data_IF_443508792616
#
_entry.id   IF_443508792616
#
_cell.length_a   1.000
_cell.length_b   1.000
_cell.length_c   1.000
_cell.angle_alpha   90.00
_cell.angle_beta   90.00
_cell.angle_gamma   90.00
#
_symmetry.space_group_name_H-M   'P 1'
#
loop_
_entity.id
_entity.type
_entity.pdbx_description
1 polymer ?
#
# COMPACT_ATOMS: atom_id res chain seq x y z
N UNK A 1 8.61 -11.15 4.06
CA UNK A 1 7.27 -11.19 4.72
C UNK A 1 6.32 -12.63 5.68
N UNK A 2 7.13 -13.26 4.95
CA UNK A 2 6.27 -14.43 5.70
C UNK A 2 6.89 -15.62 6.67
N UNK A 3 8.56 -15.19 6.98
CA UNK A 3 9.18 -15.87 7.92
C UNK A 3 9.23 -15.30 9.11
N UNK A 4 8.46 -14.03 9.53
CA UNK A 4 7.79 -13.32 10.61
C UNK A 4 6.70 -13.61 11.16
N UNK A 5 6.09 -13.96 10.63
CA UNK A 5 4.47 -14.43 10.74
C UNK A 5 4.64 -15.39 11.30
N UNK A 6 5.37 -17.01 10.65
CA UNK A 6 5.38 -18.05 11.60
C UNK A 6 5.78 -18.07 12.72
N UNK A 7 7.28 -16.81 13.43
CA UNK A 7 7.85 -16.31 14.41
C UNK A 7 7.04 -16.23 15.21
N UNK A 8 5.85 -15.87 14.36
CA UNK A 8 4.70 -14.44 15.52
C UNK A 8 3.76 -15.68 15.87
N UNK A 9 3.81 -16.50 14.84
CA UNK A 9 2.68 -18.26 15.70
C UNK A 9 3.14 -18.51 16.68
N UNK A 10 4.22 -18.79 16.50
CA UNK A 10 4.92 -19.51 17.31
C UNK A 10 5.03 -18.92 18.98
N UNK A 11 5.58 -17.79 19.11
CA UNK A 11 5.51 -16.77 20.10
C UNK A 11 3.98 -16.98 20.60
N UNK A 12 3.00 -16.90 20.26
CA UNK A 12 1.51 -16.78 20.34
C UNK A 12 1.11 -18.64 21.12
N UNK A 13 1.68 -19.60 20.43
CA UNK A 13 1.58 -20.86 20.53
C UNK A 13 2.50 -20.47 22.20
N UNK A 14 3.35 -20.04 22.52
CA UNK A 14 4.11 -20.25 23.86
C UNK A 14 3.10 -19.73 24.69
N UNK A 15 2.50 -18.41 24.53
CA UNK A 15 1.66 -17.67 25.44
C UNK A 15 0.41 -18.89 25.71
N UNK A 16 -0.02 -19.43 24.83
CA UNK A 16 -1.32 -20.18 25.55
C UNK A 16 -1.26 -21.35 25.63
N UNK A 17 0.18 -21.94 26.08
CA UNK A 17 0.82 -22.59 27.12
C UNK A 17 1.63 -22.28 28.14
N UNK A 18 0.88 -20.95 28.32
CA UNK A 18 1.39 -20.21 29.79
C UNK A 18 2.46 -20.02 29.87
N UNK A 19 3.37 -20.22 28.88
CA UNK A 19 5.05 -19.75 29.14
C UNK A 19 5.47 -18.30 29.19
N UNK A 20 5.92 -18.28 30.31
CA UNK A 20 6.29 -17.18 30.64
C UNK A 20 7.65 -16.35 29.34
N UNK A 21 7.50 -15.30 29.19
CA UNK A 21 8.92 -14.45 28.06
C UNK A 21 9.77 -15.03 28.19
N UNK A 22 10.58 -15.15 29.52
CA UNK A 22 11.98 -15.47 29.60
C UNK A 22 12.07 -17.18 29.13
N UNK A 23 11.33 -18.05 29.02
CA UNK A 23 11.08 -18.86 28.73
C UNK A 23 10.74 -19.40 27.61
N UNK A 24 10.51 -18.60 26.84
CA UNK A 24 9.58 -18.34 25.02
C UNK A 24 11.03 -17.43 24.00
N UNK A 25 11.76 -17.03 24.74
CA UNK A 25 12.88 -16.35 24.41
C UNK A 25 13.91 -17.48 23.83
N UNK A 26 14.64 -18.27 24.46
CA UNK A 26 15.35 -19.11 24.69
C UNK A 26 14.73 -20.54 23.47
N UNK A 27 13.62 -20.45 23.79
CA UNK A 27 13.23 -21.39 23.02
C UNK A 27 12.75 -21.22 21.67
N UNK A 28 12.94 -20.02 21.00
CA UNK A 28 12.77 -19.81 19.50
C UNK A 28 14.10 -19.51 19.54
N UNK A 29 14.59 -18.56 19.88
CA UNK A 29 16.50 -18.92 19.77
C UNK A 29 17.59 -19.94 19.50
N UNK A 30 16.73 -21.25 20.15
CA UNK A 30 17.06 -22.53 19.48
C UNK A 30 17.71 -22.67 18.22
N UNK A 31 18.80 -22.77 18.13
CA UNK A 31 19.77 -23.44 16.91
C UNK A 31 18.45 -24.25 16.09
N UNK A 32 17.40 -25.11 16.81
CA UNK A 32 16.04 -26.36 16.47
C UNK A 32 15.28 -25.66 15.71
N UNK A 33 14.50 -24.24 16.22
CA UNK A 33 13.64 -23.44 15.89
C UNK A 33 13.88 -22.52 14.74
N UNK A 34 14.77 -21.48 15.35
CA UNK A 34 14.83 -20.38 13.48
C UNK A 34 16.26 -19.86 14.05
N UNK A 35 17.10 -20.49 15.36
CA UNK A 35 18.53 -20.01 15.13
C UNK A 35 18.71 -18.71 14.69
N UNK A 36 19.33 -18.66 13.22
CA UNK A 36 20.11 -17.14 13.10
C UNK A 36 19.00 -16.42 12.65
N UNK A 37 17.80 -16.76 11.96
CA UNK A 37 16.96 -15.86 11.45
C UNK A 37 16.04 -15.70 12.39
N UNK A 38 15.93 -15.94 13.77
CA UNK A 38 15.44 -15.46 14.91
C UNK A 38 15.09 -14.10 14.49
N UNK A 39 13.42 -13.56 15.27
CA UNK A 39 13.31 -12.37 15.74
C UNK A 39 14.36 -11.88 16.79
N UNK A 40 14.65 -10.42 17.13
CA UNK A 40 15.37 -10.28 18.26
C UNK A 40 14.64 -10.14 19.80
N UNK A 41 15.11 -10.36 20.50
CA UNK A 41 14.39 -10.51 22.14
C UNK A 41 13.72 -9.76 22.61
N UNK A 42 14.10 -8.38 21.49
CA UNK A 42 12.96 -7.56 21.82
C UNK A 42 11.70 -7.46 20.85
N UNK A 43 11.92 -7.79 20.01
CA UNK A 43 10.75 -8.15 18.79
C UNK A 43 9.71 -9.05 20.05
N UNK A 44 10.60 -10.69 20.14
CA UNK A 44 9.68 -11.76 21.09
C UNK A 44 8.86 -10.95 21.67
N UNK A 45 9.37 -10.56 22.95
CA UNK A 45 9.43 -9.55 24.01
C UNK A 45 7.96 -8.80 24.03
N UNK A 46 8.19 -8.37 23.03
CA UNK A 46 7.02 -7.35 22.46
C UNK A 46 5.93 -8.29 21.91
N UNK A 47 5.58 -8.82 21.56
CA UNK A 47 5.07 -9.92 20.78
C UNK A 47 4.22 -10.63 21.98
N UNK A 48 5.20 -11.38 22.56
CA UNK A 48 4.81 -12.08 23.85
C UNK A 48 3.90 -11.19 24.89
N UNK A 49 4.17 -10.13 25.17
CA UNK A 49 3.60 -9.32 25.86
C UNK A 49 1.88 -8.90 25.05
N UNK A 50 2.05 -8.52 23.91
CA UNK A 50 0.69 -8.00 23.37
C UNK A 50 0.10 -9.55 23.48
N UNK A 51 0.02 -10.73 22.65
CA UNK A 51 -0.57 -11.64 23.51
C UNK A 51 -0.99 -12.17 24.60
N UNK A 52 0.11 -11.89 25.96
CA UNK A 52 -0.71 -12.09 27.10
C UNK A 52 -1.46 -10.85 27.86
N UNK A 53 -1.89 -10.22 26.81
CA UNK A 53 -2.58 -8.71 27.13
C UNK A 53 -4.02 -9.24 26.09
N UNK A 54 -3.94 -10.38 25.36
CA UNK A 54 -5.54 -10.74 24.80
C UNK A 54 -4.96 -10.23 23.68
N UNK A 55 -4.23 -10.04 22.66
CA UNK A 55 -4.08 -9.94 21.58
C UNK A 55 -4.40 -10.97 20.46
N UNK A 56 -5.28 -11.09 19.29
CA UNK A 56 -5.21 -12.46 18.85
C UNK A 56 -4.59 -12.40 17.25
N UNK A 57 -4.52 -11.22 16.70
CA UNK A 57 -4.16 -11.11 15.59
C UNK A 57 -2.45 -10.93 15.81
N UNK A 58 -1.99 -11.60 14.77
CA UNK A 58 -0.41 -12.27 14.39
C UNK A 58 0.13 -10.99 13.31
N UNK A 59 -0.67 -10.11 12.53
CA UNK A 59 -0.19 -9.69 11.58
C UNK A 59 -0.26 -8.21 12.33
N UNK A 60 0.82 -7.26 11.48
CA UNK A 60 1.07 -6.08 11.98
C UNK A 60 -0.16 -5.36 11.99
N UNK A 61 -0.28 -4.33 12.68
CA UNK A 61 -1.48 -3.19 12.97
C UNK A 61 -1.55 -2.56 11.58
N UNK A 62 -2.02 -2.02 10.76
CA UNK A 62 -2.24 -0.66 10.01
C UNK A 62 -1.88 0.40 10.73
N UNK A 63 -0.33 0.80 9.87
CA UNK A 63 0.23 1.68 10.33
C UNK A 63 -0.60 2.93 10.26
N UNK A 64 -1.04 3.39 10.73
CA UNK A 64 -1.87 4.93 11.09
C UNK A 64 -0.65 5.62 10.29
N UNK A 65 -1.30 6.15 8.80
CA UNK A 65 0.42 7.67 8.37
C UNK A 65 -0.43 8.40 8.85
N UNK A 66 0.58 8.89 9.66
CA UNK A 66 0.55 10.48 9.89
C UNK A 66 -0.44 11.49 8.70
N UNK A 67 -1.73 11.71 9.60
CA UNK A 67 -2.49 12.45 8.45
C UNK A 67 -1.89 13.80 8.22
N UNK A 68 -1.62 13.71 6.96
CA UNK A 68 -1.24 15.04 6.41
C UNK A 68 -1.94 16.21 6.35
N UNK A 69 -1.73 16.97 7.58
CA UNK A 69 -2.40 18.09 8.02
C UNK A 69 -3.24 18.88 7.07
N UNK A 70 -2.52 18.94 5.65
CA UNK A 70 -2.52 19.62 4.56
C UNK A 70 -3.59 19.17 3.73
N UNK A 71 -4.04 17.61 3.55
CA UNK A 71 -5.44 17.13 2.87
C UNK A 71 -6.30 16.81 3.45
N UNK A 72 -7.10 17.51 4.68
CA UNK A 72 -8.51 17.79 5.28
C UNK A 72 -9.55 17.46 4.05
N UNK A 73 -10.71 16.47 4.44
CA UNK A 73 -11.53 16.09 4.03
C UNK A 73 -12.27 16.97 2.54
N UNK A 74 -12.49 18.53 3.81
CA UNK A 74 -13.11 19.72 3.24
C UNK A 74 -11.93 20.22 2.16
N UNK A 75 -10.89 20.13 2.66
CA UNK A 75 -9.85 20.76 1.30
C UNK A 75 -9.80 19.77 -0.29
N UNK A 76 -9.63 18.62 0.18
CA UNK A 76 -10.10 17.44 -0.78
C UNK A 76 -11.49 17.62 -1.41
N UNK A 77 -11.93 17.34 -0.75
CA UNK A 77 -13.71 18.43 -1.33
C UNK A 77 -14.15 19.84 -2.26
N UNK A 78 -13.31 20.65 -1.80
CA UNK A 78 -13.13 21.87 -2.19
C UNK A 78 -12.51 21.48 -3.72
N UNK A 79 -11.11 20.82 -3.66
CA UNK A 79 -10.45 21.08 -4.85
C UNK A 79 -11.14 20.12 -5.93
N UNK A 80 -11.96 18.83 -5.37
CA UNK A 80 -12.79 18.25 -6.27
C UNK A 80 -14.02 19.06 -7.00
N UNK A 81 -14.74 19.50 -6.31
CA UNK A 81 -16.07 20.71 -6.64
C UNK A 81 -15.21 21.82 -7.50
N UNK A 82 -14.43 22.12 -7.45
CA UNK A 82 -13.13 23.08 -8.74
C UNK A 82 -13.19 22.16 -9.50
N UNK A 83 -13.11 21.17 -9.58
CA UNK A 83 -12.42 20.18 -11.04
C UNK A 83 -13.36 19.97 -11.68
N UNK A 84 -14.26 19.35 -11.21
CA UNK A 84 -15.45 18.81 -11.63
C UNK A 84 -16.42 20.47 -12.56
N UNK A 85 -16.05 21.61 -11.96
CA UNK A 85 -16.75 22.87 -12.52
C UNK A 85 -15.82 22.87 -13.53
N UNK A 86 -14.28 23.33 -13.88
CA UNK A 86 -13.37 23.23 -15.02
C UNK A 86 -12.43 22.52 -14.90
N UNK A 87 -12.09 21.17 -15.60
CA UNK A 87 -10.88 20.73 -15.45
C UNK A 87 -10.02 21.55 -15.91
N UNK A 88 -9.93 22.26 -16.78
CA UNK A 88 -8.77 23.22 -16.80
C UNK A 88 -8.20 24.18 -16.50
N UNK A 89 -8.49 24.09 -14.85
CA UNK A 89 -7.75 24.87 -14.45
C UNK A 89 -6.09 24.69 -14.00
N UNK A 90 -5.65 24.95 -13.85
CA UNK A 90 -4.09 25.17 -13.76
C UNK A 90 -4.25 25.24 -11.69
N UNK A 91 -3.34 24.27 -11.76
CA UNK A 91 -3.20 23.96 -10.31
C UNK A 91 -2.30 25.63 -9.51
N UNK A 92 -2.13 26.38 -10.15
CA UNK A 92 -2.07 27.74 -9.55
C UNK A 92 -3.03 28.38 -9.28
N UNK A 93 -3.65 28.19 -10.46
CA UNK A 93 -5.27 28.83 -9.58
C UNK A 93 -5.92 28.38 -8.91
N UNK A 94 -6.10 27.11 -9.30
CA UNK A 94 -6.44 26.50 -7.95
C UNK A 94 -6.17 26.82 -6.25
N UNK A 95 -5.27 27.20 -6.35
CA UNK A 95 -4.04 27.34 -5.23
C UNK A 95 -4.51 28.65 -4.75
N UNK A 96 -4.36 29.60 -5.94
CA UNK A 96 -4.60 30.83 -5.59
C UNK A 96 -6.57 31.20 -5.17
N UNK A 97 -6.96 30.07 -5.60
CA UNK A 97 -8.61 30.34 -5.33
C UNK A 97 -9.21 29.78 -3.74
N UNK A 98 -8.45 28.80 -3.44
CA UNK A 98 -8.52 27.82 -2.47
C UNK A 98 -7.47 28.07 -1.13
N UNK A 99 -6.80 29.18 -1.30
CA UNK A 99 -5.70 29.10 -0.28
C UNK A 99 -4.86 27.94 0.21
N UNK A 100 -5.15 26.97 -0.72
CA UNK A 100 -4.01 25.35 -0.71
C UNK A 100 -3.03 25.52 -1.17
N UNK A 101 -1.76 24.61 -0.38
CA UNK A 101 -0.62 24.80 -1.29
C UNK A 101 -0.18 23.99 -2.28
N UNK A 102 -0.20 24.45 -3.57
CA UNK A 102 0.24 23.33 -4.62
C UNK A 102 0.60 22.07 -4.38
N UNK A 103 1.13 21.68 -3.53
CA UNK A 103 1.74 20.27 -3.56
C UNK A 103 0.46 19.42 -2.98
N UNK A 104 -0.69 20.14 -2.14
CA UNK A 104 -1.27 19.39 -1.72
C UNK A 104 -2.56 18.94 -2.94
N UNK A 105 -2.40 20.40 -3.51
CA UNK A 105 -3.61 20.12 -4.73
C UNK A 105 -3.18 19.09 -6.12
N UNK A 106 -1.69 18.87 -6.19
CA UNK A 106 -1.02 18.03 -6.95
C UNK A 106 -1.36 16.36 -6.55
N UNK A 107 -1.05 16.09 -4.91
CA UNK A 107 -1.71 15.13 -3.95
C UNK A 107 -3.08 14.95 -4.66
N UNK A 108 -3.88 15.58 -4.42
CA UNK A 108 -5.43 15.15 -4.00
C UNK A 108 -5.58 15.01 -6.17
N UNK A 109 -5.27 16.06 -6.93
CA UNK A 109 -5.62 16.07 -8.26
C UNK A 109 -5.13 14.67 -8.92
N UNK A 110 -3.76 14.57 -9.17
CA UNK A 110 -3.26 13.37 -9.49
C UNK A 110 -3.44 12.14 -8.61
N UNK A 111 -3.80 11.47 -7.30
CA UNK A 111 -4.25 10.45 -6.54
C UNK A 111 -5.39 10.45 -6.50
N UNK A 112 -6.61 11.58 -6.60
CA UNK A 112 -8.43 10.71 -6.68
C UNK A 112 -7.98 10.78 -8.36
N UNK A 113 -7.41 11.60 -9.41
CA UNK A 113 -8.13 11.45 -10.57
C UNK A 113 -7.98 10.19 -11.46
N UNK A 114 -6.42 10.01 -10.61
CA UNK A 114 -6.04 8.31 -11.32
C UNK A 114 -7.08 7.14 -11.01
N UNK A 115 -7.30 7.35 -9.60
CA UNK A 115 -8.25 6.35 -8.59
C UNK A 115 -9.90 6.42 -9.22
N UNK A 116 -10.07 7.26 -9.25
CA UNK A 116 -11.50 7.87 -10.30
C UNK A 116 -11.77 7.03 -11.47
N UNK A 117 -10.92 6.78 -12.19
CA UNK A 117 -10.49 5.75 -13.58
C UNK A 117 -11.03 4.97 -13.85
N UNK A 118 -12.92 4.29 -14.08
CA UNK A 118 -13.15 2.77 -13.44
C UNK A 118 -12.13 1.85 -14.49
N UNK A 119 -11.78 0.95 -13.82
CA UNK A 119 -11.11 -0.12 -14.47
C UNK A 119 -11.55 -0.93 -15.81
N UNK A 120 -12.95 -1.17 -16.27
CA UNK A 120 -13.37 -0.41 -17.26
C UNK A 120 -12.80 0.50 -18.57
N UNK A 121 -12.87 1.53 -17.93
CA UNK A 121 -11.94 2.55 -18.90
C UNK A 121 -10.71 2.55 -19.42
N UNK A 122 -9.55 1.75 -18.39
CA UNK A 122 -8.42 1.20 -18.56
C UNK A 122 -8.52 0.21 -19.62
N UNK A 123 -9.37 -1.05 -19.28
CA UNK A 123 -9.26 -2.21 -20.10
C UNK A 123 -10.25 -1.62 -21.41
N UNK A 124 -11.19 -0.55 -21.68
CA UNK A 124 -11.81 -0.51 -23.19
C UNK A 124 -10.12 -0.23 -23.46
N UNK A 125 -9.36 1.01 -23.25
CA UNK A 125 -8.02 1.44 -24.22
C UNK A 125 -7.47 0.52 -23.93
N UNK A 126 -6.97 -0.63 -23.54
CA UNK A 126 -5.69 -1.80 -23.51
C UNK A 126 -6.37 -3.02 -24.42
N UNK A 127 -7.47 -2.95 -24.75
CA UNK A 127 -8.41 -3.90 -25.55
C UNK A 127 -8.36 -3.06 -26.80
N UNK A 128 -8.26 -2.11 -26.72
CA UNK A 128 -8.17 -0.98 -28.28
C UNK A 128 -6.81 -1.43 -28.48
N UNK A 129 -5.95 -0.82 -27.43
CA UNK A 129 -3.87 -1.26 -27.70
C UNK A 129 -4.21 -2.40 -28.22
N UNK A 130 -4.46 -3.89 -27.83
CA UNK A 130 -4.24 -4.74 -28.05
C UNK A 130 -4.59 -5.46 -29.20
N UNK A 131 -5.74 -5.11 -29.88
CA UNK A 131 -6.81 -5.45 -31.00
C UNK A 131 -5.93 -4.57 -32.33
N UNK A 132 -5.25 -3.44 -31.74
CA UNK A 132 -4.24 -3.00 -32.76
C UNK A 132 -3.17 -3.18 -33.24
N UNK A 133 -2.51 -3.75 -31.73
CA UNK A 133 -1.45 -4.79 -31.84
C UNK A 133 -1.29 -6.13 -32.72
N UNK A 134 -2.55 -6.72 -32.45
CA UNK A 134 -2.69 -8.73 -32.91
C UNK A 134 -3.01 -7.62 -34.33
N UNK A 135 -3.58 -6.89 -34.92
CA UNK A 135 -4.08 -6.91 -36.11
C UNK A 135 -2.80 -6.17 -37.65
N UNK A 136 -1.88 -5.65 -36.20
CA UNK A 136 -0.25 -5.80 -37.32
C UNK A 136 0.82 -6.48 -36.83
N UNK A 137 0.38 -7.56 -36.14
CA UNK A 137 1.04 -9.18 -36.08
C UNK A 137 0.42 -9.84 -37.35
N UNK A 138 -1.00 -9.55 -37.22
CA UNK A 138 -1.74 -10.71 -38.29
C UNK A 138 -1.53 -10.42 -39.58
N UNK A 139 -1.12 -9.02 -39.79
CA UNK A 139 -0.93 -8.46 -41.00
C UNK A 139 0.70 -8.68 -41.63
N UNK A 140 1.32 -9.37 -41.23
CA UNK A 140 2.81 -10.41 -41.64
C UNK A 140 3.39 -9.53 -42.47
N UNK A 141 4.54 -8.61 -41.98
CA UNK A 141 5.94 -8.50 -42.77
C UNK A 141 5.41 -8.13 -44.26
N UNK A 142 5.39 -6.53 -44.65
CA UNK A 142 5.29 -5.75 -45.42
C UNK A 142 5.52 -4.67 -45.67
N UNK A 143 6.89 -4.17 -44.59
CA UNK A 143 7.50 -2.91 -44.84
C UNK A 143 8.95 -2.90 -44.71
N UNK A 144 9.54 -3.41 -45.23
CA UNK A 144 11.34 -3.75 -45.37
C UNK A 144 11.49 -4.45 -46.20
N UNK A 145 11.24 -3.97 -47.20
CA UNK A 145 11.93 -3.90 -48.90
C UNK A 145 11.50 -2.70 -49.28
N UNK A 146 12.21 -1.64 -49.06
CA UNK A 146 12.78 -0.43 -50.15
C UNK A 146 13.05 0.73 -49.29
N UNK A 147 14.66 0.79 -49.01
CA UNK A 147 15.46 1.84 -49.26
C UNK A 147 17.01 1.61 -49.04
#
# INVERSE_FOLDING_TARGET
MQRSLEQRMAIKFCVKLEKSAAETIPMLVSKKAFGVDCLSDRQIFRWHKAFAEGREDVNDENRARRPSTSSSDDNVKSVRDLLNTDHRLSVRLISETLDITKTVIHEIACTDALKAIPENDYRAAFDAWKTRWNRWLDAGVMYFESF
#
